data_IF_769246298039
#
_entry.id   IF_769246298039
#
_cell.length_a   1.000
_cell.length_b   1.000
_cell.length_c   1.000
_cell.angle_alpha   90.00
_cell.angle_beta   90.00
_cell.angle_gamma   90.00
#
_symmetry.space_group_name_H-M   'P 1'
#
loop_
_entity.id
_entity.type
_entity.pdbx_description
1 polymer ?
#
# COMPACT_ATOMS: atom_id res chain seq x y z
N UNK A 1 39.68 33.43 19.48
CA UNK A 1 38.80 33.51 19.81
C UNK A 1 37.68 34.64 18.96
N UNK A 2 36.84 34.33 18.43
CA UNK A 2 35.95 34.80 17.56
C UNK A 2 34.28 35.47 17.84
N UNK A 3 33.50 36.45 17.44
CA UNK A 3 33.12 37.07 17.49
C UNK A 3 32.19 36.84 16.63
N UNK A 4 30.61 35.87 16.51
CA UNK A 4 29.18 36.23 15.60
C UNK A 4 28.39 37.29 16.14
N UNK A 5 27.63 38.01 14.60
CA UNK A 5 26.57 38.97 14.75
C UNK A 5 25.44 37.97 13.94
N UNK A 6 24.24 37.92 14.19
CA UNK A 6 22.98 37.15 13.55
C UNK A 6 22.70 38.34 12.29
N UNK A 7 22.54 37.65 11.37
CA UNK A 7 21.90 38.53 10.32
C UNK A 7 20.53 38.52 10.16
N UNK A 8 19.69 38.18 11.04
CA UNK A 8 18.61 38.29 11.25
C UNK A 8 18.22 39.22 11.71
N UNK A 9 19.23 39.81 13.42
CA UNK A 9 18.75 40.62 13.84
C UNK A 9 20.22 40.89 14.62
N UNK A 10 20.72 41.74 14.14
CA UNK A 10 22.23 43.00 14.40
C UNK A 10 22.62 43.05 16.07
N UNK A 11 21.24 42.68 16.86
CA UNK A 11 21.26 42.93 18.60
C UNK A 11 21.54 41.19 19.00
N UNK A 12 21.74 40.54 18.24
CA UNK A 12 22.19 39.17 18.41
C UNK A 12 23.80 38.92 18.18
N UNK A 13 24.65 39.38 18.99
CA UNK A 13 26.33 39.37 18.76
C UNK A 13 26.53 38.65 20.36
N UNK A 14 27.49 37.66 20.33
CA UNK A 14 28.12 36.73 21.19
C UNK A 14 29.16 36.03 20.37
N UNK A 15 30.24 35.71 21.39
CA UNK A 15 31.83 35.33 21.22
C UNK A 15 31.76 33.68 21.63
N UNK A 16 33.05 33.41 20.90
CA UNK A 16 33.28 31.90 21.04
C UNK A 16 34.56 31.38 21.00
N UNK A 17 34.85 30.01 21.05
CA UNK A 17 35.94 29.61 20.41
C UNK A 17 35.18 28.42 18.77
N UNK A 18 35.87 28.61 18.07
CA UNK A 18 35.59 27.54 16.64
C UNK A 18 33.51 27.56 16.39
N UNK A 19 33.32 29.07 16.48
CA UNK A 19 32.33 29.53 15.66
C UNK A 19 31.54 29.13 14.36
N UNK A 20 32.81 28.38 13.48
CA UNK A 20 32.84 27.88 12.18
C UNK A 20 31.01 27.03 12.00
N UNK A 21 30.01 27.26 11.35
CA UNK A 21 28.93 26.41 10.84
C UNK A 21 27.73 26.78 12.17
N UNK A 22 28.19 27.46 13.32
CA UNK A 22 27.03 27.65 14.42
C UNK A 22 25.64 28.75 13.52
N UNK A 23 24.64 28.00 14.29
CA UNK A 23 23.75 29.01 14.30
C UNK A 23 23.94 29.90 15.13
N UNK A 24 22.70 31.22 15.00
CA UNK A 24 22.65 32.26 16.46
C UNK A 24 22.02 31.43 17.31
N UNK A 25 22.38 31.18 19.00
CA UNK A 25 21.33 30.77 20.04
C UNK A 25 20.31 31.00 20.09
N UNK A 26 20.08 32.30 19.71
CA UNK A 26 18.91 32.91 20.10
C UNK A 26 17.79 32.88 19.14
N UNK A 27 17.61 33.22 17.65
CA UNK A 27 16.80 32.94 16.76
C UNK A 27 17.09 31.97 16.16
N UNK A 28 18.31 30.87 16.13
CA UNK A 28 18.14 29.98 14.80
C UNK A 28 18.83 30.02 13.68
N UNK A 29 19.12 31.68 13.39
CA UNK A 29 19.61 32.03 11.94
C UNK A 29 20.92 32.31 11.49
N UNK A 30 21.41 32.39 10.62
CA UNK A 30 22.50 32.48 10.28
C UNK A 30 23.45 33.29 10.73
N UNK A 31 24.30 33.52 11.18
CA UNK A 31 25.36 34.49 10.89
C UNK A 31 26.94 34.85 10.51
N UNK A 32 26.63 35.70 10.59
CA UNK A 32 28.19 36.59 10.22
C UNK A 32 29.78 36.74 11.10
N UNK A 33 30.72 35.70 11.14
CA UNK A 33 32.18 35.78 11.90
C UNK A 33 32.69 37.30 11.73
N UNK A 34 32.94 37.43 12.55
CA UNK A 34 33.74 38.69 12.65
C UNK A 34 35.25 38.31 13.68
N UNK A 35 36.34 39.54 13.34
CA UNK A 35 37.33 39.34 14.09
C UNK A 35 37.23 39.76 15.55
N UNK A 36 37.97 39.16 16.10
CA UNK A 36 37.95 39.69 18.27
C UNK A 36 38.67 40.55 18.54
N UNK A 37 37.67 41.92 18.95
CA UNK A 37 38.37 43.02 19.35
C UNK A 37 38.20 43.31 20.94
N UNK A 38 39.45 42.83 22.02
CA UNK A 38 39.84 42.67 23.10
C UNK A 38 38.61 43.82 23.63
N UNK A 39 38.79 45.23 23.20
CA UNK A 39 38.85 46.31 23.46
C UNK A 39 37.19 46.45 24.05
N UNK A 40 36.32 46.28 22.66
CA UNK A 40 35.37 46.37 22.40
C UNK A 40 34.20 45.23 22.93
N UNK A 41 34.79 43.63 22.65
CA UNK A 41 34.22 42.60 22.72
C UNK A 41 34.35 41.84 23.87
N UNK A 42 35.09 42.43 24.97
CA UNK A 42 35.10 41.33 26.40
C UNK A 42 34.24 41.30 27.10
N UNK A 43 33.14 42.30 27.20
CA UNK A 43 31.77 42.25 27.56
C UNK A 43 30.69 41.56 26.74
N UNK A 44 31.13 40.76 25.69
CA UNK A 44 30.16 40.04 24.95
C UNK A 44 29.64 38.78 25.73
N UNK A 45 28.53 38.55 25.72
CA UNK A 45 28.10 37.20 26.39
C UNK A 45 28.80 35.85 25.49
N UNK A 46 29.01 34.82 26.15
CA UNK A 46 29.78 33.74 25.72
C UNK A 46 28.55 32.74 24.25
N UNK A 47 28.53 32.01 23.69
CA UNK A 47 27.42 31.45 22.84
C UNK A 47 27.24 29.81 23.68
N UNK A 48 27.93 29.56 24.45
CA UNK A 48 27.74 28.40 25.42
C UNK A 48 26.73 28.49 26.21
N UNK A 49 27.09 30.02 26.86
CA UNK A 49 25.37 30.31 27.67
C UNK A 49 24.39 30.82 26.88
N UNK A 50 24.51 31.50 25.74
CA UNK A 50 22.93 31.88 25.46
C UNK A 50 22.10 30.46 24.90
N UNK A 51 23.12 29.71 24.79
CA UNK A 51 22.80 28.28 24.12
C UNK A 51 21.80 27.69 25.25
N UNK A 52 22.07 27.44 26.23
CA UNK A 52 21.97 27.16 28.01
C UNK A 52 20.90 27.61 28.12
N UNK A 53 20.81 29.21 28.28
CA UNK A 53 19.26 29.35 28.06
C UNK A 53 18.63 29.37 27.12
N UNK A 54 18.91 29.51 25.77
CA UNK A 54 17.54 29.14 25.09
C UNK A 54 17.00 27.63 25.45
N UNK A 55 17.35 26.66 25.31
CA UNK A 55 16.87 25.50 26.21
C UNK A 55 16.18 25.27 27.36
N UNK A 56 16.33 26.31 28.10
CA UNK A 56 15.27 26.48 29.01
C UNK A 56 13.93 27.44 28.52
N UNK A 57 14.44 28.05 27.48
CA UNK A 57 12.94 28.61 27.10
C UNK A 57 12.21 27.84 26.10
N UNK A 58 12.33 26.92 25.70
CA UNK A 58 11.58 25.77 25.17
C UNK A 58 9.95 25.86 26.17
N UNK A 59 9.55 26.69 26.14
CA UNK A 59 7.68 26.66 26.68
C UNK A 59 7.31 25.54 25.46
N UNK A 60 7.16 24.53 25.84
CA UNK A 60 6.38 23.85 25.51
C UNK A 60 5.07 24.01 25.35
N UNK A 61 4.64 24.66 24.02
CA UNK A 61 3.24 24.74 22.95
C UNK A 61 2.10 23.55 23.53
N UNK A 62 1.66 23.34 24.64
CA UNK A 62 1.03 22.84 24.79
C UNK A 62 -0.75 23.69 24.64
N UNK A 63 -1.09 22.51 22.83
CA UNK A 63 -2.29 23.32 22.86
C UNK A 63 -3.25 22.49 23.55
N UNK A 64 -3.91 22.84 24.45
CA UNK A 64 -4.98 22.02 25.01
C UNK A 64 -6.26 22.26 24.22
N UNK A 65 -5.97 20.44 22.94
CA UNK A 65 -7.91 20.66 22.42
C UNK A 65 -8.90 19.95 23.41
N UNK A 66 -9.44 21.41 24.10
CA UNK A 66 -10.13 20.83 24.96
C UNK A 66 -11.65 20.49 24.25
N UNK A 67 -11.83 19.15 23.50
CA UNK A 67 -12.64 18.84 23.00
C UNK A 67 -13.73 18.90 24.06
N UNK A 68 -15.09 18.92 23.70
CA UNK A 68 -16.14 18.19 24.46
C UNK A 68 -17.05 17.17 24.02
N UNK A 69 -17.33 16.57 25.12
CA UNK A 69 -18.07 14.85 24.83
C UNK A 69 -18.64 14.86 23.24
N UNK A 70 -19.42 15.68 22.51
CA UNK A 70 -19.98 15.24 21.65
C UNK A 70 -19.03 15.49 20.27
N UNK A 71 -18.21 16.66 20.71
CA UNK A 71 -17.14 16.38 19.58
C UNK A 71 -16.03 15.07 19.72
N UNK A 72 -15.53 14.31 20.77
CA UNK A 72 -15.05 12.98 21.12
C UNK A 72 -15.86 12.09 20.31
N UNK A 73 -16.98 11.94 20.66
CA UNK A 73 -17.70 11.24 19.87
C UNK A 73 -18.14 11.16 18.60
N UNK A 74 -17.90 12.35 17.83
CA UNK A 74 -17.91 12.80 16.28
C UNK A 74 -16.34 12.36 15.61
N UNK A 75 -15.52 12.34 16.70
CA UNK A 75 -14.23 11.90 16.26
C UNK A 75 -14.05 10.52 15.90
N UNK A 76 -14.81 9.53 17.10
CA UNK A 76 -15.18 8.27 17.52
C UNK A 76 -15.87 8.15 16.11
N UNK A 77 -17.04 8.48 15.78
CA UNK A 77 -17.71 8.06 14.58
C UNK A 77 -16.64 8.16 13.09
N UNK A 78 -16.26 9.31 12.87
CA UNK A 78 -15.55 9.58 12.03
C UNK A 78 -14.19 8.40 11.88
N UNK A 79 -13.34 8.02 12.64
CA UNK A 79 -12.79 7.14 13.13
C UNK A 79 -12.40 5.70 12.70
N UNK A 80 -14.10 5.37 12.74
CA UNK A 80 -14.85 3.98 12.84
C UNK A 80 -14.99 3.98 11.12
N UNK A 81 -15.39 5.33 10.93
CA UNK A 81 -16.12 5.07 9.18
C UNK A 81 -14.45 5.05 8.29
N UNK A 82 -13.47 6.00 9.07
CA UNK A 82 -12.23 5.97 8.05
C UNK A 82 -11.10 4.48 8.09
N UNK A 83 -11.90 3.86 9.13
CA UNK A 83 -11.09 1.96 9.51
C UNK A 83 -12.45 1.58 8.30
N UNK A 84 -13.37 1.93 8.25
CA UNK A 84 -14.04 0.48 7.56
C UNK A 84 -14.06 1.31 5.68
N UNK A 85 -13.35 2.60 5.61
CA UNK A 85 -13.07 3.22 4.05
C UNK A 85 -11.42 2.67 3.85
N UNK A 86 -11.03 2.43 4.68
CA UNK A 86 -9.04 1.78 4.56
C UNK A 86 -9.70 0.00 4.06
N UNK A 87 -10.11 -0.44 4.77
CA UNK A 87 -10.50 -1.56 4.46
C UNK A 87 -11.35 -1.86 3.02
N UNK A 88 -12.08 -0.65 2.53
CA UNK A 88 -13.02 -0.95 1.80
C UNK A 88 -11.45 -0.33 0.51
N UNK A 89 -11.10 0.43 0.28
CA UNK A 89 -9.84 0.67 -0.46
C UNK A 89 -9.14 -0.21 -0.67
N UNK A 90 -8.66 -0.96 0.09
CA UNK A 90 -7.06 -2.36 0.06
C UNK A 90 -8.12 -3.29 -0.68
N UNK A 91 -9.47 -3.74 -0.77
CA UNK A 91 -9.87 -3.97 -1.97
C UNK A 91 -10.35 -3.65 -3.13
N UNK A 92 -10.20 -2.23 -3.23
CA UNK A 92 -10.26 -1.77 -4.50
C UNK A 92 -8.72 -2.13 -5.37
N UNK A 93 -7.84 -1.31 -4.24
CA UNK A 93 -6.71 -1.94 -4.99
C UNK A 93 -6.19 -3.51 -5.23
N UNK A 94 -7.08 -4.27 -4.65
CA UNK A 94 -6.82 -5.50 -4.96
C UNK A 94 -7.50 -5.84 -6.58
N UNK A 95 -8.20 -5.34 -7.06
CA UNK A 95 -9.01 -5.70 -8.31
C UNK A 95 -8.28 -5.18 -9.44
N UNK A 96 -8.45 -6.71 -10.29
CA UNK A 96 -7.09 -6.64 -11.58
C UNK A 96 -8.00 -5.61 -12.44
N UNK A 97 -7.10 -4.77 -13.23
CA UNK A 97 -7.84 -4.32 -14.06
C UNK A 97 -7.91 -4.79 -15.50
N UNK A 98 -8.77 -4.81 -16.08
CA UNK A 98 -8.59 -5.45 -17.59
C UNK A 98 -7.46 -5.03 -18.90
N UNK A 99 -6.88 -5.20 -19.07
CA UNK A 99 -5.64 -5.02 -19.84
C UNK A 99 -6.21 -4.69 -21.06
N UNK A 100 -6.97 -4.79 -21.67
CA UNK A 100 -7.80 -4.28 -23.24
C UNK A 100 -8.39 -3.14 -22.99
N UNK A 101 -10.03 -2.72 -21.56
CA UNK A 101 -10.41 -1.44 -21.16
C UNK A 101 -9.83 -0.88 -20.27
N UNK A 102 -8.98 -1.16 -19.63
CA UNK A 102 -8.74 -0.52 -18.22
C UNK A 102 -10.13 -0.59 -17.56
N UNK A 103 -11.08 -1.53 -17.32
CA UNK A 103 -12.05 -1.17 -16.63
C UNK A 103 -11.77 -2.45 -15.44
N UNK A 104 -12.37 -2.20 -14.25
CA UNK A 104 -12.77 -3.43 -13.51
C UNK A 104 -12.62 -4.49 -13.38
N UNK A 105 -12.05 -5.69 -13.58
CA UNK A 105 -12.41 -7.26 -13.43
C UNK A 105 -13.55 -7.45 -12.21
N UNK A 106 -14.47 -8.19 -13.00
CA UNK A 106 -15.02 -8.80 -11.57
C UNK A 106 -14.45 -10.38 -11.37
N UNK A 107 -14.58 -10.57 -10.34
CA UNK A 107 -13.93 -12.17 -9.66
C UNK A 107 -14.94 -13.00 -9.38
N UNK A 108 -14.54 -14.05 -10.07
CA UNK A 108 -15.69 -15.07 -9.32
C UNK A 108 -14.29 -16.70 -9.21
N UNK A 109 -15.27 -16.85 -7.85
CA UNK A 109 -14.36 -18.00 -7.35
C UNK A 109 -15.13 -19.05 -7.26
N UNK A 110 -14.39 -20.43 -7.58
CA UNK A 110 -14.99 -21.53 -7.41
C UNK A 110 -14.35 -22.22 -6.58
N UNK A 111 -15.31 -22.92 -5.77
CA UNK A 111 -14.76 -23.57 -4.53
C UNK A 111 -14.90 -24.88 -4.86
N UNK A 112 -14.54 -26.03 -4.43
CA UNK A 112 -15.07 -27.77 -4.38
C UNK A 112 -14.76 -28.17 -2.88
N UNK A 113 -16.07 -27.89 -2.06
CA UNK A 113 -15.93 -28.10 -0.80
C UNK A 113 -15.86 -26.89 0.11
N UNK A 114 -14.61 -27.10 0.97
CA UNK A 114 -13.81 -25.60 1.91
C UNK A 114 -12.52 -25.55 0.54
N UNK A 115 -11.83 -26.10 -0.47
CA UNK A 115 -10.92 -26.00 -1.19
C UNK A 115 -11.10 -24.91 -2.18
N UNK A 116 -10.69 -23.96 -2.46
CA UNK A 116 -10.68 -22.90 -3.62
C UNK A 116 -9.82 -23.42 -4.64
N UNK A 117 -10.89 -24.12 -5.57
CA UNK A 117 -10.17 -24.65 -7.05
C UNK A 117 -9.63 -23.75 -8.36
N UNK A 118 -10.66 -22.67 -8.66
CA UNK A 118 -10.55 -21.63 -9.71
C UNK A 118 -10.43 -20.47 -8.96
N UNK A 119 -9.93 -19.28 -9.51
CA UNK A 119 -10.00 -17.37 -9.88
C UNK A 119 -10.36 -16.65 -10.98
N UNK A 120 -11.40 -16.96 -11.03
CA UNK A 120 -11.69 -16.09 -12.79
C UNK A 120 -12.04 -14.70 -13.01
N UNK A 121 -11.40 -14.06 -13.52
CA UNK A 121 -11.84 -12.20 -13.70
C UNK A 121 -12.27 -12.01 -15.11
N UNK A 122 -13.36 -11.67 -15.15
CA UNK A 122 -14.06 -11.26 -16.27
C UNK A 122 -13.97 -9.78 -16.19
N UNK A 123 -14.56 -9.46 -17.53
CA UNK A 123 -14.81 -8.12 -17.63
C UNK A 123 -15.84 -7.97 -18.64
N UNK A 124 -16.70 -6.72 -18.29
CA UNK A 124 -17.44 -6.77 -19.30
C UNK A 124 -17.49 -6.70 -21.23
N UNK A 125 -16.09 -6.04 -20.92
CA UNK A 125 -15.45 -6.06 -22.79
C UNK A 125 -15.61 -8.03 -23.59
N UNK A 126 -15.81 -9.09 -22.37
CA UNK A 126 -15.61 -10.37 -22.71
C UNK A 126 -14.26 -11.09 -22.54
N UNK A 127 -13.06 -9.87 -22.14
CA UNK A 127 -11.90 -10.26 -21.24
C UNK A 127 -11.82 -11.25 -20.30
N UNK A 128 -11.48 -12.27 -20.52
CA UNK A 128 -11.26 -13.39 -19.30
C UNK A 128 -9.76 -14.12 -18.73
N UNK A 129 -9.34 -13.68 -17.98
CA UNK A 129 -8.13 -13.86 -16.97
C UNK A 129 -8.36 -15.09 -15.80
N UNK A 130 -7.43 -16.07 -15.72
CA UNK A 130 -7.52 -17.04 -14.49
C UNK A 130 -8.43 -18.08 -15.02
N UNK A 131 -8.47 -18.72 -16.40
CA UNK A 131 -8.95 -19.99 -16.89
C UNK A 131 -7.94 -20.91 -16.24
N UNK A 132 -7.42 -21.08 -15.53
CA UNK A 132 -6.82 -22.41 -15.16
C UNK A 132 -7.36 -23.73 -15.34
N UNK A 133 -8.44 -23.81 -16.43
CA UNK A 133 -8.83 -25.21 -16.61
C UNK A 133 -7.85 -25.56 -17.97
N UNK A 134 -6.64 -25.45 -17.90
CA UNK A 134 -5.62 -26.07 -18.44
C UNK A 134 -4.97 -26.51 -17.60
N UNK A 135 -5.06 -27.93 -17.44
CA UNK A 135 -4.50 -29.28 -18.46
C UNK A 135 -5.23 -30.74 -17.71
N UNK A 136 -5.34 -30.26 -16.72
CA UNK A 136 -6.48 -31.99 -16.18
C UNK A 136 -7.33 -32.83 -17.01
N UNK A 137 -7.99 -32.09 -17.95
CA UNK A 137 -8.96 -33.12 -18.68
C UNK A 137 -8.06 -33.44 -19.91
N UNK A 138 -6.93 -32.67 -20.27
CA UNK A 138 -6.71 -33.44 -21.83
C UNK A 138 -5.50 -34.54 -21.19
N UNK A 139 -5.45 -34.47 -20.02
CA UNK A 139 -4.62 -35.52 -19.49
C UNK A 139 -5.24 -36.85 -19.00
N UNK A 140 -5.90 -36.65 -18.60
CA UNK A 140 -7.11 -38.04 -18.48
C UNK A 140 -7.98 -38.26 -19.45
N UNK A 141 -8.11 -37.57 -20.73
CA UNK A 141 -8.75 -38.02 -21.98
C UNK A 141 -7.81 -38.70 -22.95
N UNK A 142 -6.39 -38.31 -22.93
CA UNK A 142 -5.57 -39.07 -23.22
C UNK A 142 -5.09 -40.26 -22.99
N UNK A 143 -5.07 -40.41 -21.74
CA UNK A 143 -4.55 -41.57 -20.54
C UNK A 143 -6.08 -42.24 -20.75
N UNK A 144 -7.11 -42.23 -21.14
CA UNK A 144 -8.43 -42.86 -21.38
C UNK A 144 -8.43 -43.53 -22.90
N UNK A 145 -8.14 -42.68 -23.97
CA UNK A 145 -7.90 -43.02 -25.11
C UNK A 145 -6.90 -44.07 -25.42
N UNK A 146 -5.84 -43.95 -24.97
CA UNK A 146 -4.57 -45.05 -24.67
C UNK A 146 -4.75 -46.15 -24.69
N UNK A 147 -5.87 -46.07 -23.26
CA UNK A 147 -6.03 -47.51 -22.50
C UNK A 147 -7.41 -48.38 -23.47
N UNK A 148 -8.40 -47.16 -24.11
CA UNK A 148 -9.16 -48.09 -25.17
C UNK A 148 -8.60 -48.89 -26.58
N UNK A 149 -7.72 -47.86 -26.82
CA UNK A 149 -7.10 -48.44 -27.82
C UNK A 149 -5.91 -49.38 -27.90
N UNK A 150 -5.21 -49.87 -26.97
CA UNK A 150 -4.65 -51.24 -26.54
C UNK A 150 -5.98 -52.33 -26.53
N UNK A 151 -6.70 -51.88 -25.91
CA UNK A 151 -7.74 -53.36 -25.26
C UNK A 151 -8.96 -53.47 -26.32
N UNK A 152 -8.76 -53.34 -27.78
CA UNK A 152 -9.69 -53.69 -28.70
C UNK A 152 -9.39 -53.83 -30.29
N UNK A 153 -8.38 -54.83 -29.87
CA UNK A 153 -7.63 -55.49 -31.01
C UNK A 153 -8.96 -56.52 -31.46
N UNK A 154 -10.29 -56.62 -30.85
CA UNK A 154 -11.07 -57.12 -31.50
C UNK A 154 -12.26 -56.94 -31.58
N UNK A 155 -13.06 -56.77 -32.65
CA UNK A 155 -14.84 -56.55 -32.75
C UNK A 155 -15.13 -55.07 -32.82
N UNK A 156 -14.86 -54.05 -33.55
CA UNK A 156 -15.36 -53.22 -34.83
C UNK A 156 -16.87 -53.88 -35.14
N UNK A 157 -17.39 -54.71 -35.08
CA UNK A 157 -18.31 -54.91 -35.59
C UNK A 157 -19.54 -54.87 -34.61
N UNK A 158 -19.30 -55.33 -33.22
CA UNK A 158 -20.34 -55.40 -32.44
C UNK A 158 -20.80 -54.25 -31.47
N UNK A 159 -19.79 -53.09 -31.81
CA UNK A 159 -20.33 -51.28 -31.98
C UNK A 159 -21.34 -50.81 -32.42
N UNK A 160 -20.92 -50.91 -33.69
CA UNK A 160 -22.25 -50.49 -34.47
C UNK A 160 -23.44 -51.14 -34.60
N UNK A 161 -23.63 -52.01 -33.98
CA UNK A 161 -25.26 -52.63 -33.76
C UNK A 161 -25.61 -52.52 -32.40
N UNK A 162 -25.05 -52.13 -31.41
CA UNK A 162 -25.46 -51.31 -30.28
C UNK A 162 -26.20 -49.41 -30.35
N UNK A 163 -25.12 -49.41 -31.66
CA UNK A 163 -25.57 -48.06 -32.04
C UNK A 163 -26.89 -47.11 -32.72
N UNK A 164 -27.38 -48.75 -33.25
CA UNK A 164 -28.85 -48.41 -34.20
C UNK A 164 -29.80 -48.44 -33.15
N UNK A 165 -29.60 -48.56 -32.06
CA UNK A 165 -31.41 -49.17 -30.86
C UNK A 165 -31.32 -47.47 -29.98
N UNK A 166 -30.35 -46.21 -30.30
CA UNK A 166 -30.52 -44.96 -29.52
C UNK A 166 -31.35 -44.02 -29.85
N UNK A 167 -32.33 -44.15 -31.11
CA UNK A 167 -32.47 -42.92 -31.54
C UNK A 167 -34.20 -42.79 -31.14
N UNK A 168 -34.69 -44.38 -30.70
CA UNK A 168 -36.04 -44.58 -30.04
C UNK A 168 -36.39 -44.05 -28.98
N UNK A 169 -35.52 -43.55 -27.79
CA UNK A 169 -35.67 -43.56 -26.29
C UNK A 169 -35.73 -42.15 -25.93
N UNK A 170 -35.89 -41.16 -27.03
CA UNK A 170 -36.13 -39.28 -26.52
C UNK A 170 -37.25 -38.99 -26.91
N UNK A 171 -38.32 -39.42 -27.81
CA UNK A 171 -39.60 -39.32 -27.71
C UNK A 171 -40.71 -40.26 -26.74
N UNK A 172 -41.08 -39.72 -25.49
CA UNK A 172 -41.66 -40.46 -24.61
C UNK A 172 -41.76 -39.25 -23.25
N UNK A 173 -41.73 -38.60 -23.14
CA UNK A 173 -42.24 -38.16 -21.27
C UNK A 173 -42.74 -36.31 -21.65
N UNK A 174 -44.39 -37.06 -21.53
CA UNK A 174 -45.33 -36.04 -21.51
C UNK A 174 -45.34 -36.02 -20.34
#
# INVERSE_FOLDING_TARGET
MQVCECMNDSSHVFKGRHLDGVSCPICEGPVLPKPYDESKDSNLPYYRDLKKQSSKRKSAITIDLNFDDKSKLKLRAIAKHVGALVDELDRIDSFEECPKCSKLMSTSKLYLGDELKSVNNECECGYIMGCDFGNELTNQLKETTLSIGIASSETGEVIADALKDLPSRLEGSE
#
